data_IF_001678334120
#
_entry.id   IF_001678334120
#
_cell.length_a   1.000
_cell.length_b   1.000
_cell.length_c   1.000
_cell.angle_alpha   90.00
_cell.angle_beta   90.00
_cell.angle_gamma   90.00
#
_symmetry.space_group_name_H-M   'P 1'
#
loop_
_entity.id
_entity.type
_entity.pdbx_description
1 polymer ?
#
# COMPACT_ATOMS: atom_id res chain seq x y z
N UNK A 1 -6.91 -18.97 -5.38
CA UNK A 1 -7.59 -20.32 -5.58
C UNK A 1 -8.85 -19.77 -6.27
N UNK A 2 -9.03 -20.25 -7.31
CA UNK A 2 -10.36 -20.40 -8.02
C UNK A 2 -10.81 -21.78 -8.48
N UNK A 3 -12.33 -21.35 -8.86
CA UNK A 3 -12.57 -22.63 -9.62
C UNK A 3 -12.39 -22.80 -11.34
N UNK A 4 -11.79 -23.82 -11.52
CA UNK A 4 -11.59 -23.84 -13.10
C UNK A 4 -13.06 -24.00 -14.05
N UNK A 5 -14.53 -23.98 -13.71
CA UNK A 5 -15.66 -23.57 -13.99
C UNK A 5 -16.36 -22.31 -13.29
N UNK A 6 -15.16 -21.44 -13.08
CA UNK A 6 -15.82 -20.15 -12.75
C UNK A 6 -15.95 -19.02 -13.29
N UNK A 7 -16.34 -19.06 -14.57
CA UNK A 7 -16.53 -18.39 -15.23
C UNK A 7 -17.29 -17.18 -15.65
N UNK A 8 -18.02 -16.89 -14.04
CA UNK A 8 -18.52 -15.67 -14.23
C UNK A 8 -17.93 -14.51 -14.28
N UNK A 9 -18.20 -13.08 -14.91
CA UNK A 9 -16.90 -12.48 -15.48
C UNK A 9 -15.55 -12.88 -15.50
N UNK A 10 -15.19 -13.60 -16.37
CA UNK A 10 -13.87 -14.66 -16.47
C UNK A 10 -13.27 -14.74 -15.70
N UNK A 11 -13.58 -14.85 -14.16
CA UNK A 11 -12.66 -14.79 -12.90
C UNK A 11 -11.62 -16.07 -13.17
N UNK A 12 -12.22 -17.17 -13.81
CA UNK A 12 -11.04 -18.65 -13.61
C UNK A 12 -9.75 -17.85 -14.90
N UNK A 13 -10.51 -17.18 -15.90
CA UNK A 13 -9.53 -16.92 -16.46
C UNK A 13 -8.51 -15.40 -16.23
N UNK A 14 -9.62 -14.75 -15.86
CA UNK A 14 -8.78 -13.35 -14.84
C UNK A 14 -7.81 -13.90 -13.39
N UNK A 15 -7.84 -15.01 -13.03
CA UNK A 15 -6.81 -15.41 -12.04
C UNK A 15 -5.65 -16.43 -12.96
N UNK A 16 -6.04 -17.26 -13.32
CA UNK A 16 -4.40 -17.84 -14.62
C UNK A 16 -4.06 -16.85 -14.83
N UNK A 17 -4.40 -15.62 -16.01
CA UNK A 17 -3.65 -14.61 -15.97
C UNK A 17 -3.11 -13.71 -15.04
N UNK A 18 -3.38 -13.26 -14.23
CA UNK A 18 -2.72 -12.54 -12.94
C UNK A 18 -1.58 -13.25 -11.98
N UNK A 19 -1.84 -14.69 -12.11
CA UNK A 19 -0.74 -15.87 -12.02
C UNK A 19 0.28 -15.49 -12.81
N UNK A 20 0.05 -15.68 -13.64
CA UNK A 20 1.61 -16.13 -14.96
C UNK A 20 2.36 -14.26 -14.50
N UNK A 21 1.12 -13.02 -15.08
CA UNK A 21 2.15 -12.13 -14.77
C UNK A 21 2.74 -11.69 -13.02
N UNK A 22 2.22 -12.62 -12.20
CA UNK A 22 2.95 -12.49 -10.71
C UNK A 22 3.83 -13.12 -10.81
N UNK A 23 4.29 -14.58 -11.93
CA UNK A 23 5.17 -15.37 -11.90
C UNK A 23 6.27 -14.66 -12.88
N UNK A 24 5.88 -13.80 -13.88
CA UNK A 24 6.73 -12.83 -14.75
C UNK A 24 7.81 -11.85 -13.67
N UNK A 25 6.59 -11.04 -12.52
CA UNK A 25 7.48 -10.08 -11.62
C UNK A 25 7.98 -10.71 -11.24
N UNK A 26 8.18 -11.82 -10.26
CA UNK A 26 8.71 -12.54 -9.30
C UNK A 26 10.30 -12.72 -9.62
N UNK A 27 10.39 -13.09 -11.15
CA UNK A 27 11.40 -13.68 -12.19
C UNK A 27 12.33 -12.67 -12.31
N UNK A 28 11.65 -10.98 -11.70
CA UNK A 28 12.48 -9.87 -11.61
C UNK A 28 12.92 -9.47 -10.46
N UNK A 29 12.45 -9.86 -9.19
CA UNK A 29 12.20 -9.65 -8.07
C UNK A 29 12.15 -10.83 -7.10
N UNK A 30 13.16 -11.80 -7.00
CA UNK A 30 13.06 -12.67 -6.23
C UNK A 30 12.47 -12.81 -4.93
N UNK A 31 12.45 -11.54 -4.24
CA UNK A 31 12.02 -11.01 -2.79
C UNK A 31 10.65 -10.39 -2.61
N UNK A 32 10.06 -9.97 -3.66
CA UNK A 32 8.93 -9.29 -3.74
C UNK A 32 7.94 -10.46 -4.49
N UNK A 33 6.16 -10.08 -4.66
CA UNK A 33 5.51 -10.67 -5.44
C UNK A 33 5.19 -12.27 -5.01
N UNK A 34 5.38 -12.69 -4.04
CA UNK A 34 5.29 -13.69 -3.53
C UNK A 34 3.66 -14.30 -3.14
N UNK A 35 3.81 -14.98 -3.79
CA UNK A 35 2.06 -15.69 -4.91
C UNK A 35 2.19 -17.20 -4.63
N UNK A 36 0.93 -17.61 -4.69
CA UNK A 36 0.53 -19.15 -5.19
C UNK A 36 -0.74 -18.68 -6.02
N UNK A 37 -0.76 -19.86 -7.60
CA UNK A 37 -2.10 -19.54 -8.01
C UNK A 37 -2.54 -21.32 -8.07
N UNK A 38 -3.70 -21.48 -7.64
CA UNK A 38 -4.62 -22.34 -7.89
C UNK A 38 -6.35 -22.52 -8.33
N UNK A 39 -5.83 -23.22 -9.77
CA UNK A 39 -7.11 -23.33 -10.59
C UNK A 39 -7.70 -24.95 -10.19
N UNK A 40 -8.58 -24.70 -9.36
CA UNK A 40 -9.13 -26.27 -8.65
C UNK A 40 -10.34 -26.92 -10.18
N UNK A 41 -9.77 -27.94 -9.88
CA UNK A 41 -10.62 -28.78 -11.30
C UNK A 41 -12.00 -28.95 -11.32
N UNK A 42 -12.90 -28.74 -12.14
CA UNK A 42 -14.59 -29.20 -11.57
C UNK A 42 -15.11 -28.83 -10.51
N UNK A 43 -14.54 -27.08 -9.83
CA UNK A 43 -15.38 -26.51 -9.00
C UNK A 43 -15.57 -25.49 -9.73
N UNK A 44 -16.66 -24.72 -9.57
CA UNK A 44 -17.42 -23.47 -10.02
C UNK A 44 -16.82 -22.34 -8.75
N UNK A 45 -17.59 -21.12 -8.39
CA UNK A 45 -17.44 -20.24 -7.28
C UNK A 45 -16.90 -20.73 -6.20
N UNK A 46 -18.06 -21.82 -5.66
CA UNK A 46 -18.13 -22.19 -4.25
C UNK A 46 -17.67 -23.65 -4.40
N UNK A 47 -16.07 -23.62 -3.87
CA UNK A 47 -14.78 -24.31 -3.71
C UNK A 47 -14.96 -25.68 -3.37
N UNK A 48 -16.24 -25.57 -2.81
CA UNK A 48 -16.58 -26.77 -1.22
C UNK A 48 -15.43 -27.10 -0.52
N UNK A 49 -14.57 -25.46 -0.03
CA UNK A 49 -13.91 -25.51 1.44
C UNK A 49 -12.26 -25.83 0.27
N UNK A 50 -12.25 -26.51 -0.80
CA UNK A 50 -10.62 -26.26 -1.59
C UNK A 50 -9.54 -25.41 -1.03
N UNK A 51 -10.50 -24.61 -0.99
CA UNK A 51 -9.83 -22.85 -0.72
C UNK A 51 -9.02 -22.57 0.91
N UNK A 52 -9.72 -23.87 1.38
CA UNK A 52 -9.62 -24.09 3.23
C UNK A 52 -7.88 -23.68 3.10
N UNK A 53 -7.00 -24.14 2.07
CA UNK A 53 -5.59 -24.50 1.95
C UNK A 53 -5.23 -23.24 2.25
N UNK A 54 -5.63 -22.15 1.52
CA UNK A 54 -4.84 -20.73 1.57
C UNK A 54 -4.99 -20.08 2.82
N UNK A 55 -5.40 -20.33 3.58
CA UNK A 55 -5.15 -19.80 5.03
C UNK A 55 -4.03 -20.05 5.85
N UNK A 56 -3.56 -21.14 6.08
CA UNK A 56 -2.37 -21.53 6.56
C UNK A 56 -0.86 -21.23 6.07
N UNK A 57 -1.19 -21.16 4.28
CA UNK A 57 -0.28 -20.50 3.78
C UNK A 57 -0.12 -18.75 3.97
N UNK A 58 -1.63 -18.16 3.99
CA UNK A 58 -1.69 -16.55 4.41
C UNK A 58 -0.87 -16.33 5.38
N UNK A 59 -0.86 -17.14 6.61
CA UNK A 59 -0.66 -17.19 8.40
C UNK A 59 0.63 -16.97 8.36
N UNK A 60 1.40 -17.87 7.14
CA UNK A 60 2.80 -17.60 6.91
C UNK A 60 3.24 -15.99 7.16
N UNK A 61 2.98 -15.35 6.77
CA UNK A 61 2.86 -13.96 6.23
C UNK A 61 2.45 -12.66 6.77
N UNK A 62 3.75 -11.71 7.26
CA UNK A 62 2.98 -10.74 8.01
C UNK A 62 2.68 -9.56 6.92
N UNK A 63 1.90 -8.67 7.18
CA UNK A 63 2.18 -7.28 6.12
C UNK A 63 3.29 -6.66 6.96
N UNK A 64 4.28 -5.61 5.95
CA UNK A 64 4.87 -4.70 6.95
C UNK A 64 4.04 -3.62 6.48
N UNK A 65 4.34 -3.00 7.42
CA UNK A 65 3.42 -1.76 7.91
C UNK A 65 3.37 -0.40 7.28
N UNK A 66 5.19 -0.48 7.43
CA UNK A 66 5.67 1.31 6.70
C UNK A 66 6.33 0.38 5.88
N UNK A 67 6.23 0.15 4.28
CA UNK A 67 6.64 -0.27 3.05
C UNK A 67 7.86 1.15 3.01
N UNK A 68 9.01 1.17 2.43
CA UNK A 68 10.06 2.12 1.84
C UNK A 68 9.62 2.88 0.92
N UNK A 69 9.34 1.43 0.09
CA UNK A 69 9.00 1.46 -1.38
C UNK A 69 7.59 1.25 -1.80
N UNK A 70 6.55 2.79 -2.23
CA UNK A 70 5.48 2.61 -2.59
C UNK A 70 5.12 3.14 -3.65
N UNK A 71 4.15 2.28 -4.69
CA UNK A 71 3.82 2.52 -5.83
C UNK A 71 1.96 2.83 -5.36
N UNK A 72 1.52 3.96 -5.12
CA UNK A 72 -0.22 3.70 -5.60
C UNK A 72 -1.08 3.89 -6.43
N UNK A 73 -1.33 3.86 -7.02
CA UNK A 73 -2.46 4.17 -7.71
C UNK A 73 -4.17 3.51 -7.57
N UNK A 74 -4.76 4.36 -7.91
CA UNK A 74 -6.57 4.47 -7.40
C UNK A 74 -7.12 3.28 -8.66
N UNK A 75 -7.44 2.69 -7.72
CA UNK A 75 -8.44 1.97 -8.99
C UNK A 75 -9.71 2.19 -9.27
N UNK A 76 -11.17 1.70 -9.68
CA UNK A 76 -12.22 1.75 -9.33
C UNK A 76 -12.99 2.65 -7.99
N UNK A 77 -12.67 1.95 -7.23
CA UNK A 77 -12.66 2.09 -6.05
C UNK A 77 -11.81 3.38 -5.37
N UNK A 78 -11.97 4.54 -5.15
CA UNK A 78 -10.87 5.23 -4.65
C UNK A 78 -11.10 5.43 -2.74
N UNK A 79 -9.64 5.35 -2.53
CA UNK A 79 -9.36 5.30 -1.00
C UNK A 79 -8.50 6.42 -0.94
N UNK A 80 -8.22 7.66 0.31
CA UNK A 80 -7.81 8.18 0.52
C UNK A 80 -6.37 7.75 1.48
N UNK A 81 -6.55 6.81 2.22
CA UNK A 81 -5.56 6.17 2.70
C UNK A 81 -4.67 5.17 2.07
N UNK A 82 -3.59 4.94 1.94
CA UNK A 82 -2.55 3.76 1.63
C UNK A 82 -1.31 4.18 2.54
N UNK A 83 -1.28 3.19 3.31
CA UNK A 83 0.20 2.94 4.23
C UNK A 83 -0.01 3.92 5.12
N UNK A 84 1.43 4.90 5.11
CA UNK A 84 1.46 5.75 5.82
C UNK A 84 1.10 7.43 4.90
N UNK A 85 0.09 7.48 3.80
CA UNK A 85 -0.66 8.35 3.14
C UNK A 85 -1.73 8.50 3.44
N UNK A 86 -2.13 9.84 3.03
CA UNK A 86 -3.25 10.43 2.85
C UNK A 86 -3.33 11.33 1.72
N UNK A 87 -4.29 11.26 0.81
CA UNK A 87 -4.57 12.08 -0.61
C UNK A 87 -6.12 13.00 -0.07
N UNK A 88 -6.07 14.15 -0.77
CA UNK A 88 -7.07 14.69 -0.63
C UNK A 88 -8.33 14.38 -1.08
N UNK A 89 -9.66 13.91 -0.37
CA UNK A 89 -10.54 13.07 -0.57
C UNK A 89 -11.32 14.39 -1.81
N UNK A 90 -11.06 15.74 -1.75
CA UNK A 90 -11.88 16.06 -3.08
C UNK A 90 -10.91 15.62 -4.49
N UNK A 91 -9.74 15.38 -4.30
CA UNK A 91 -8.93 15.01 -5.28
C UNK A 91 -8.84 13.43 -5.63
N UNK A 92 -9.77 12.82 -5.03
CA UNK A 92 -9.41 11.14 -5.25
C UNK A 92 -9.92 10.88 -6.81
N UNK A 93 -9.66 10.25 -7.83
CA UNK A 93 -10.26 9.81 -8.86
C UNK A 93 -9.00 8.89 -9.41
N UNK A 94 -9.95 7.96 -9.89
CA UNK A 94 -9.09 6.55 -10.77
C UNK A 94 -8.03 6.66 -11.54
N UNK A 95 -6.66 6.03 -11.44
CA UNK A 95 -5.77 6.33 -12.17
C UNK A 95 -4.62 7.14 -11.72
N UNK A 96 -5.29 8.43 -10.79
CA UNK A 96 -4.14 8.90 -9.82
C UNK A 96 -3.20 8.35 -9.13
N UNK A 97 -1.73 8.25 -9.33
CA UNK A 97 -0.81 7.85 -8.96
C UNK A 97 0.52 8.25 -8.19
N UNK A 98 1.15 7.83 -6.76
CA UNK A 98 1.89 8.33 -5.97
C UNK A 98 2.83 7.28 -5.91
N UNK A 99 4.18 7.64 -6.19
CA UNK A 99 5.30 7.04 -6.49
C UNK A 99 6.49 7.41 -5.27
N UNK A 100 6.95 7.33 -4.22
CA UNK A 100 7.77 7.43 -3.21
C UNK A 100 8.70 6.49 -2.77
N UNK A 101 9.86 6.97 -2.19
CA UNK A 101 11.02 5.84 -1.48
C UNK A 101 11.29 6.82 -0.11
N UNK A 102 11.02 5.81 1.06
CA UNK A 102 11.86 6.59 2.22
C UNK A 102 12.82 6.32 2.33
N UNK A 103 14.00 6.97 2.43
CA UNK A 103 15.58 6.47 3.30
C UNK A 103 16.03 6.95 4.21
N UNK A 104 15.77 6.56 5.34
CA UNK A 104 16.00 7.35 6.58
C UNK A 104 15.35 8.10 6.94
N UNK A 105 15.96 9.13 7.06
CA UNK A 105 14.96 10.86 7.20
C UNK A 105 14.30 11.33 6.17
N UNK A 106 14.72 10.76 5.09
CA UNK A 106 14.76 11.37 3.61
C UNK A 106 12.83 10.43 2.66
N UNK A 107 12.02 11.64 2.61
CA UNK A 107 11.14 10.68 1.76
C UNK A 107 11.36 11.40 -0.09
N UNK A 108 11.65 10.76 -1.10
CA UNK A 108 11.72 11.06 -2.52
C UNK A 108 10.62 10.86 -2.87
N UNK A 109 9.79 11.52 -3.74
CA UNK A 109 8.52 11.54 -4.68
C UNK A 109 8.73 11.65 -5.87
N UNK A 110 8.87 11.00 -6.44
CA UNK A 110 9.00 10.52 -8.28
C UNK A 110 7.94 11.05 -8.90
N UNK A 111 6.75 10.50 -8.23
CA UNK A 111 5.69 11.13 -9.21
C UNK A 111 4.12 10.93 -7.61
N UNK A 112 3.55 12.43 -8.06
CA UNK A 112 2.37 12.36 -7.30
C UNK A 112 1.45 13.06 -8.21
N UNK A 113 -0.14 12.98 -8.30
CA UNK A 113 -1.03 13.48 -9.23
C UNK A 113 -1.78 14.09 -8.26
N UNK A 114 -1.61 14.40 -7.27
CA UNK A 114 -2.54 15.49 -6.37
C UNK A 114 -1.25 16.57 -6.29
N UNK A 115 -2.27 17.65 -6.00
CA UNK A 115 -1.55 18.81 -5.41
C UNK A 115 -0.97 19.27 -4.14
N UNK A 116 -1.45 18.48 -2.81
CA UNK A 116 -1.15 17.80 -2.05
C UNK A 116 -1.07 16.19 -1.57
N UNK A 117 -0.19 15.87 -0.39
CA UNK A 117 -0.09 14.95 0.16
C UNK A 117 0.01 14.97 1.90
N UNK A 118 -0.76 14.28 2.39
CA UNK A 118 -0.15 14.26 3.51
C UNK A 118 0.53 12.92 4.14
N UNK A 119 1.64 13.01 4.59
CA UNK A 119 2.54 12.46 5.56
C UNK A 119 2.75 11.84 7.02
N UNK A 120 2.50 10.63 7.65
CA UNK A 120 2.52 10.13 8.65
C UNK A 120 3.69 9.61 9.10
N UNK A 121 4.13 9.73 10.37
CA UNK A 121 5.15 9.03 10.60
C UNK A 121 5.19 9.35 12.05
N UNK A 122 5.90 7.92 12.53
CA UNK A 122 6.57 7.50 14.00
C UNK A 122 7.84 7.15 13.96
N UNK A 123 8.32 6.65 14.98
CA UNK A 123 9.49 6.42 15.37
C UNK A 123 10.12 5.20 15.09
N UNK A 124 9.37 4.34 14.32
CA UNK A 124 9.96 2.62 14.05
C UNK A 124 10.30 3.45 12.14
N UNK A 125 9.50 4.19 11.63
CA UNK A 125 9.81 4.49 10.23
C UNK A 125 10.94 5.53 10.27
N UNK A 126 11.26 6.77 11.21
CA UNK A 126 12.01 7.36 10.41
C UNK A 126 12.72 7.91 12.61
N UNK A 127 13.51 8.78 12.50
CA UNK A 127 14.30 9.38 13.78
C UNK A 127 13.18 10.76 13.67
N UNK A 128 12.22 11.03 14.21
CA UNK A 128 11.60 12.08 14.84
C UNK A 128 12.11 13.35 15.36
N UNK A 129 13.09 12.58 16.03
CA UNK A 129 14.38 13.93 17.06
C UNK A 129 15.08 14.74 15.75
N UNK A 130 14.99 14.12 14.87
CA UNK A 130 15.77 14.87 13.62
C UNK A 130 15.09 15.41 12.50
N UNK A 131 15.33 16.23 11.69
CA UNK A 131 14.73 16.94 10.61
C UNK A 131 14.25 16.06 9.46
N UNK A 132 12.69 16.02 9.23
CA UNK A 132 12.40 15.17 7.92
C UNK A 132 12.91 16.22 6.78
N UNK A 133 13.55 15.62 5.60
CA UNK A 133 13.30 16.02 4.45
C UNK A 133 11.98 15.66 3.20
N UNK A 134 11.74 16.10 2.87
CA UNK A 134 10.71 15.47 1.64
C UNK A 134 10.81 16.41 0.34
N UNK A 135 11.28 15.36 -0.73
CA UNK A 135 11.49 16.31 -2.15
C UNK A 135 10.07 15.51 -3.05
N UNK A 136 10.35 16.26 -4.02
CA UNK A 136 9.38 16.13 -4.84
C UNK A 136 10.15 16.55 -6.44
N UNK A 137 11.33 15.31 -7.19
CA UNK A 137 11.90 15.65 -8.17
C UNK A 137 12.65 16.12 -8.30
N UNK A 138 13.60 15.99 -6.94
CA UNK A 138 14.74 16.49 -6.05
C UNK A 138 14.80 17.90 -5.73
N UNK A 139 13.13 18.89 -5.68
CA UNK A 139 13.99 19.79 -5.14
C UNK A 139 12.75 19.47 -3.38
N UNK A 140 13.11 20.45 -2.92
CA UNK A 140 12.87 20.14 -1.29
C UNK A 140 11.54 21.14 -1.17
N UNK A 141 10.30 20.15 -0.66
CA UNK A 141 8.88 20.77 -0.18
C UNK A 141 9.03 21.06 0.98
N UNK A 142 9.91 20.15 1.93
CA UNK A 142 9.82 20.23 3.19
C UNK A 142 10.91 19.92 3.84
N UNK A 143 11.33 20.71 5.10
CA UNK A 143 12.53 20.20 6.14
C UNK A 143 12.16 20.70 7.04
N UNK A 144 12.08 19.98 8.01
CA UNK A 144 11.57 20.41 9.40
C UNK A 144 11.51 19.29 10.50
N UNK A 145 11.86 19.76 11.81
CA UNK A 145 11.21 18.40 12.69
C UNK A 145 9.66 18.87 13.11
N UNK A 146 8.85 17.67 12.91
CA UNK A 146 7.61 17.08 13.59
C UNK A 146 7.18 17.08 15.25
N UNK A 147 6.88 17.66 15.68
CA UNK A 147 6.38 17.26 16.84
C UNK A 147 5.53 15.71 16.84
N UNK A 148 5.34 15.16 18.14
CA UNK A 148 5.00 13.93 18.28
C UNK A 148 3.78 14.64 19.03
N UNK A 149 2.33 14.12 18.64
CA UNK A 149 1.00 14.86 19.65
C UNK A 149 0.20 13.86 20.10
N UNK A 150 -0.50 13.78 20.58
CA UNK A 150 -1.46 12.84 21.33
C UNK A 150 -2.59 12.88 19.90
N UNK A 151 -3.05 14.33 19.50
CA UNK A 151 -3.99 14.30 18.16
C UNK A 151 -3.55 13.46 17.11
N UNK A 152 -2.43 13.81 16.60
CA UNK A 152 -2.14 12.86 15.81
C UNK A 152 -2.38 11.94 16.02
N UNK A 153 -2.25 10.76 17.04
CA UNK A 153 -2.52 9.26 17.15
C UNK A 153 -3.57 9.21 17.50
N UNK A 154 -4.56 10.14 17.72
CA UNK A 154 -6.05 9.69 18.34
C UNK A 154 -6.51 9.32 16.74
N UNK A 155 -6.06 10.94 15.96
CA UNK A 155 -6.66 10.99 14.58
C UNK A 155 -6.26 9.38 13.46
N UNK A 156 -4.80 9.32 13.66
CA UNK A 156 -4.83 8.28 13.03
C UNK A 156 -4.97 7.19 13.31
N UNK A 157 -5.84 6.61 14.95
CA UNK A 157 -6.24 5.37 14.85
C UNK A 157 -7.45 5.64 14.61
N UNK A 158 -8.33 6.96 14.79
CA UNK A 158 -9.93 6.77 14.70
C UNK A 158 -10.24 6.71 12.73
N UNK A 159 -9.31 7.05 11.97
CA UNK A 159 -8.94 6.95 10.88
C UNK A 159 -9.00 5.74 10.17
N UNK A 160 -7.94 4.90 10.83
CA UNK A 160 -7.70 3.85 10.25
C UNK A 160 -7.92 2.83 10.87
N UNK A 161 -8.85 2.45 12.43
CA UNK A 161 -8.87 1.27 13.06
C UNK A 161 -7.96 0.35 13.26
N UNK A 162 -6.21 0.66 13.00
CA UNK A 162 -5.19 -0.53 13.26
C UNK A 162 -4.24 0.39 13.97
N UNK A 163 -3.81 -0.07 14.78
CA UNK A 163 -2.95 0.17 15.83
C UNK A 163 -1.39 0.48 15.49
N UNK A 164 -0.90 -0.46 14.19
CA UNK A 164 0.42 -0.63 14.02
C UNK A 164 0.14 1.02 12.85
N UNK A 165 -0.93 1.52 12.82
CA UNK A 165 -0.98 2.85 11.79
C UNK A 165 -1.15 4.04 12.62
N UNK A 166 -0.70 3.86 14.35
CA UNK A 166 -0.80 4.84 15.42
C UNK A 166 0.55 6.00 14.99
N UNK A 167 0.21 7.35 13.93
CA UNK A 167 1.03 8.22 13.87
C UNK A 167 1.25 9.33 14.95
N UNK A 168 2.13 9.57 15.28
CA UNK A 168 1.99 10.95 16.24
C UNK A 168 2.48 12.02 15.73
N UNK A 169 3.21 11.94 14.23
CA UNK A 169 3.75 12.96 13.62
C UNK A 169 3.14 13.21 12.42
N UNK A 170 2.62 13.85 11.40
CA UNK A 170 2.57 14.18 10.40
C UNK A 170 2.76 15.42 9.34
N UNK A 171 2.83 15.40 8.25
CA UNK A 171 2.80 16.64 7.29
C UNK A 171 2.06 16.85 6.27
N UNK A 172 1.56 17.87 5.87
CA UNK A 172 0.80 18.00 4.53
C UNK A 172 1.78 19.06 3.98
N UNK A 173 2.10 18.17 2.47
CA UNK A 173 3.20 19.08 1.51
C UNK A 173 2.34 19.66 0.51
N UNK A 174 2.86 20.59 -0.16
CA UNK A 174 2.24 21.39 -1.07
C UNK A 174 3.57 20.77 -2.47
N UNK A 175 2.93 19.75 -3.63
CA UNK A 175 3.33 19.10 -4.42
C UNK A 175 3.55 20.06 -6.21
#
# INVERSE_FOLDING_TARGET
>A
WCGALDAAYNRNRECTQRGVELDSLRKADSNGYIHETHIVAEKSHWMDLEDAAALPWLQQYQRIPYPTHIVWQQAEVTHPHFYWLTAPDDQLQRGKTVRLTLKGNTVNISQCDYTQLTLHFNDQMVNLDKPITIRMNGKTCFKGKLPRTVENMKNSLEQRGDIRYLFPAQVTVQL
#
